data_IF_759613106218
#
_entry.id   IF_759613106218
#
_cell.length_a   1.000
_cell.length_b   1.000
_cell.length_c   1.000
_cell.angle_alpha   90.00
_cell.angle_beta   90.00
_cell.angle_gamma   90.00
#
_symmetry.space_group_name_H-M   'P 1'
#
loop_
_entity.id
_entity.type
_entity.pdbx_description
1 polymer ?
#
# COMPACT_ATOMS: atom_id res chain seq x y z
N UNK A 1 -5.91 -18.99 -1.36
CA UNK A 1 -5.75 -19.23 -2.93
C UNK A 1 -4.82 -17.71 -3.41
N UNK A 2 -4.48 -17.81 -4.50
CA UNK A 2 -3.82 -16.77 -5.26
C UNK A 2 -4.29 -15.82 -5.81
N UNK A 3 -4.04 -14.66 -5.79
CA UNK A 3 -5.16 -13.66 -6.09
C UNK A 3 -4.18 -12.72 -7.24
N UNK A 4 -5.12 -12.60 -8.46
CA UNK A 4 -4.33 -12.25 -9.66
C UNK A 4 -4.62 -10.66 -10.01
N UNK A 5 -3.78 -10.42 -10.08
CA UNK A 5 -3.37 -8.36 -10.43
C UNK A 5 -3.67 -8.29 -11.85
N UNK A 6 -4.64 -8.13 -12.95
CA UNK A 6 -4.91 -7.59 -14.01
C UNK A 6 -4.28 -6.63 -14.46
N UNK A 7 -3.15 -6.82 -15.31
CA UNK A 7 -2.27 -5.89 -15.72
C UNK A 7 -2.93 -4.94 -17.21
N UNK A 8 -4.55 -4.97 -17.81
CA UNK A 8 -4.76 -4.44 -18.83
C UNK A 8 -6.20 -4.11 -18.32
N UNK A 9 -6.88 -3.14 -18.01
CA UNK A 9 -8.58 -3.11 -17.97
C UNK A 9 -9.37 -3.68 -19.15
N UNK A 10 -8.84 -3.43 -20.27
CA UNK A 10 -9.39 -4.43 -21.79
C UNK A 10 -8.28 -4.84 -22.44
N UNK A 11 -8.78 -6.00 -22.26
CA UNK A 11 -8.35 -7.23 -23.00
C UNK A 11 -9.13 -7.30 -24.25
N UNK A 12 -8.60 -6.94 -25.47
CA UNK A 12 -9.19 -6.53 -26.87
C UNK A 12 -8.17 -7.77 -27.79
N UNK A 13 -8.99 -9.07 -27.57
CA UNK A 13 -8.02 -9.93 -28.87
C UNK A 13 -8.94 -9.76 -29.93
N UNK A 14 -7.82 -9.86 -31.19
CA UNK A 14 -7.96 -10.56 -32.65
C UNK A 14 -8.31 -11.67 -33.04
N UNK A 15 -9.51 -12.17 -33.82
CA UNK A 15 -9.86 -13.55 -34.08
C UNK A 15 -9.11 -13.86 -35.13
N UNK A 16 -8.10 -14.86 -34.89
CA UNK A 16 -7.65 -15.48 -35.92
C UNK A 16 -8.72 -15.49 -37.08
N UNK A 17 -7.79 -15.16 -38.26
CA UNK A 17 -8.40 -14.76 -39.76
C UNK A 17 -9.65 -13.97 -40.05
N UNK A 18 -9.89 -12.81 -38.84
CA UNK A 18 -11.14 -12.06 -38.88
C UNK A 18 -10.70 -10.53 -38.80
N UNK A 19 -11.18 -9.92 -39.12
CA UNK A 19 -10.55 -8.43 -38.79
C UNK A 19 -11.20 -7.84 -37.50
N UNK A 20 -12.08 -8.73 -37.09
CA UNK A 20 -12.69 -8.34 -35.84
C UNK A 20 -12.16 -8.35 -34.38
N UNK A 21 -12.48 -7.67 -33.79
CA UNK A 21 -11.99 -7.30 -32.12
C UNK A 21 -12.98 -7.79 -31.37
N UNK A 22 -12.71 -9.02 -30.54
CA UNK A 22 -13.38 -9.27 -29.55
C UNK A 22 -13.11 -8.94 -28.19
N UNK A 23 -14.06 -8.83 -27.23
CA UNK A 23 -13.60 -8.29 -25.87
C UNK A 23 -13.68 -9.30 -24.73
N UNK A 24 -12.82 -9.69 -24.37
CA UNK A 24 -12.79 -10.75 -22.94
C UNK A 24 -12.87 -10.41 -21.99
N UNK A 25 -13.96 -11.52 -21.46
CA UNK A 25 -14.40 -11.10 -20.04
C UNK A 25 -13.59 -11.66 -18.99
N UNK A 26 -12.90 -10.58 -18.59
CA UNK A 26 -12.26 -10.29 -17.35
C UNK A 26 -12.67 -11.25 -16.37
N UNK A 27 -13.94 -11.74 -15.77
CA UNK A 27 -14.44 -12.36 -14.67
C UNK A 27 -14.50 -14.15 -15.12
N UNK A 28 -14.46 -14.07 -16.74
CA UNK A 28 -14.32 -15.65 -17.19
C UNK A 28 -12.66 -15.94 -16.89
N UNK A 29 -11.78 -15.00 -17.02
CA UNK A 29 -10.70 -15.29 -16.88
C UNK A 29 -10.13 -15.87 -15.45
N UNK A 30 -11.04 -14.54 -14.73
CA UNK A 30 -10.76 -14.50 -13.02
C UNK A 30 -10.62 -16.19 -12.11
N UNK A 31 -12.29 -16.45 -12.65
CA UNK A 31 -12.75 -18.04 -12.47
C UNK A 31 -12.16 -19.15 -12.61
N UNK A 32 -11.56 -18.99 -13.65
CA UNK A 32 -10.50 -20.15 -14.22
C UNK A 32 -9.50 -20.33 -13.50
N UNK A 33 -8.86 -19.34 -13.29
CA UNK A 33 -7.67 -18.86 -12.40
C UNK A 33 -7.99 -19.52 -10.97
N UNK A 34 -9.26 -19.47 -10.62
CA UNK A 34 -9.39 -19.62 -9.02
C UNK A 34 -9.13 -21.18 -9.33
N UNK A 35 -9.97 -21.79 -10.31
CA UNK A 35 -10.31 -23.16 -10.41
C UNK A 35 -8.60 -24.30 -10.04
N UNK A 36 -7.60 -23.93 -11.35
CA UNK A 36 -6.92 -24.43 -11.38
C UNK A 36 -5.80 -22.90 -11.43
N UNK A 37 -5.40 -22.80 -9.86
CA UNK A 37 -4.19 -21.76 -10.10
C UNK A 37 -2.78 -22.01 -9.94
N UNK A 38 -2.56 -23.16 -10.55
CA UNK A 38 -0.85 -23.49 -10.53
C UNK A 38 -0.94 -23.71 -12.09
N UNK A 39 -1.64 -23.79 -12.84
CA UNK A 39 -1.54 -24.09 -14.34
C UNK A 39 -1.15 -22.83 -14.96
N UNK A 40 -0.23 -23.28 -16.40
CA UNK A 40 0.53 -22.21 -16.51
C UNK A 40 -0.36 -21.01 -17.69
N UNK A 41 0.00 -19.63 -17.63
CA UNK A 41 -0.86 -18.88 -18.67
C UNK A 41 -0.91 -19.34 -19.80
N UNK A 42 0.00 -20.20 -20.55
CA UNK A 42 -0.30 -20.61 -21.81
C UNK A 42 -1.46 -22.14 -21.68
N UNK A 43 -1.45 -22.56 -20.84
CA UNK A 43 -2.34 -24.09 -20.65
C UNK A 43 -3.71 -23.61 -20.56
N UNK A 44 -4.36 -21.61 -19.85
CA UNK A 44 -5.32 -21.61 -19.47
C UNK A 44 -6.06 -20.67 -20.95
N UNK A 45 -4.65 -20.01 -21.81
CA UNK A 45 -4.87 -19.18 -23.20
C UNK A 45 -5.54 -20.83 -23.77
N UNK A 46 -4.74 -21.43 -24.31
CA UNK A 46 -5.30 -22.80 -24.54
C UNK A 46 -6.38 -22.85 -24.48
N UNK A 47 -7.17 -23.23 -22.95
CA UNK A 47 -8.46 -23.77 -23.07
C UNK A 47 -9.31 -22.80 -22.97
N UNK A 48 -9.20 -21.59 -22.38
CA UNK A 48 -9.78 -20.46 -23.43
C UNK A 48 -10.12 -19.93 -24.95
N UNK A 49 -8.94 -20.63 -25.35
CA UNK A 49 -9.52 -20.20 -27.26
C UNK A 49 -8.80 -18.76 -27.44
N UNK A 50 -7.91 -18.79 -26.38
CA UNK A 50 -7.42 -17.38 -26.39
C UNK A 50 -5.83 -17.19 -26.37
N UNK A 51 -5.04 -16.05 -27.18
CA UNK A 51 -3.77 -15.86 -27.39
C UNK A 51 -2.97 -15.87 -25.57
N UNK A 52 -2.13 -16.53 -25.35
CA UNK A 52 -1.21 -16.42 -24.24
C UNK A 52 -0.98 -15.00 -23.98
N UNK A 53 -0.71 -14.00 -24.82
CA UNK A 53 -0.31 -12.69 -24.91
C UNK A 53 -1.21 -11.95 -24.54
N UNK A 54 -2.60 -12.40 -24.53
CA UNK A 54 -4.41 -11.52 -23.64
C UNK A 54 -4.34 -11.70 -22.79
N UNK A 55 -3.56 -13.12 -22.25
CA UNK A 55 -3.43 -12.84 -20.70
C UNK A 55 -2.10 -12.59 -20.01
N UNK A 56 -1.94 -10.70 -19.37
CA UNK A 56 -1.39 -10.57 -18.65
C UNK A 56 -1.33 -10.48 -17.42
N UNK A 57 -1.34 -11.62 -16.39
CA UNK A 57 -1.44 -11.59 -15.36
C UNK A 57 -0.64 -11.74 -14.15
N UNK A 58 -0.35 -11.27 -13.35
CA UNK A 58 0.58 -11.61 -11.96
C UNK A 58 -0.18 -11.80 -10.79
N UNK A 59 0.37 -13.35 -10.38
CA UNK A 59 0.08 -13.81 -9.07
C UNK A 59 0.71 -12.51 -8.33
N UNK A 60 0.07 -12.12 -7.09
CA UNK A 60 0.63 -11.78 -5.98
C UNK A 60 0.13 -13.05 -4.79
N UNK A 61 1.48 -12.80 -4.24
CA UNK A 61 0.80 -13.62 -2.80
C UNK A 61 0.67 -12.23 -1.45
N UNK A 62 -0.51 -13.13 -1.38
CA UNK A 62 -1.21 -11.89 0.14
C UNK A 62 -1.30 -12.66 1.05
N UNK A 63 -1.30 -12.22 2.59
CA UNK A 63 -2.34 -12.99 3.67
C UNK A 63 -3.39 -13.80 3.15
N UNK A 64 -3.70 -14.72 3.46
CA UNK A 64 -5.22 -15.11 3.49
C UNK A 64 -6.11 -14.50 4.28
N UNK A 65 -7.13 -13.87 4.08
CA UNK A 65 -8.29 -13.30 4.62
C UNK A 65 -9.34 -14.64 4.60
N UNK A 66 -9.38 -15.09 6.37
CA UNK A 66 -10.43 -15.54 6.14
C UNK A 66 -11.83 -15.36 6.37
N UNK A 67 -13.07 -16.26 5.95
CA UNK A 67 -14.02 -15.35 6.07
C UNK A 67 -14.54 -14.67 7.04
N UNK A 68 -14.28 -15.09 8.31
CA UNK A 68 -14.48 -14.39 9.39
C UNK A 68 -13.21 -12.93 9.84
N UNK A 69 -12.14 -13.04 9.12
CA UNK A 69 -11.67 -11.32 8.88
C UNK A 69 -12.34 -10.84 7.72
N UNK A 70 -13.17 -11.75 6.99
CA UNK A 70 -13.59 -10.75 5.41
C UNK A 70 -14.88 -10.05 6.20
N UNK A 71 -15.60 -11.13 6.97
CA UNK A 71 -16.94 -10.11 7.92
C UNK A 71 -16.37 -8.74 8.58
N UNK A 72 -15.28 -9.24 9.41
CA UNK A 72 -14.56 -7.64 10.00
C UNK A 72 -14.11 -7.01 9.18
N UNK A 73 -13.62 -7.09 7.92
CA UNK A 73 -13.05 -6.05 7.10
C UNK A 73 -14.36 -5.24 6.55
N UNK A 74 -15.17 -6.30 6.03
CA UNK A 74 -16.75 -5.68 5.52
C UNK A 74 -17.18 -5.19 6.20
N UNK A 75 -17.61 -5.14 7.62
CA UNK A 75 -18.34 -4.62 8.70
C UNK A 75 -16.93 -2.95 9.50
N UNK A 76 -16.06 -3.10 9.26
CA UNK A 76 -15.13 -2.14 9.73
C UNK A 76 -15.14 -1.15 8.64
N UNK A 77 -15.07 -1.45 7.07
CA UNK A 77 -14.60 -0.34 6.38
C UNK A 77 -16.35 0.23 5.90
N UNK A 78 -17.98 -0.26 5.88
CA UNK A 78 -18.92 0.03 6.20
C UNK A 78 -19.19 0.80 7.17
N UNK A 79 -18.19 1.02 8.75
CA UNK A 79 -18.54 1.88 9.80
C UNK A 79 -17.37 2.86 9.40
N UNK A 80 -16.47 2.96 8.81
CA UNK A 80 -15.63 4.21 9.00
C UNK A 80 -16.36 4.74 7.49
N UNK A 81 -17.25 4.15 6.11
CA UNK A 81 -17.85 4.66 5.17
C UNK A 81 -19.33 5.41 6.00
N UNK A 82 -19.93 4.90 6.76
CA UNK A 82 -20.86 6.14 7.71
C UNK A 82 -19.83 7.04 8.14
N UNK A 83 -19.18 6.59 9.33
CA UNK A 83 -18.50 8.30 9.88
C UNK A 83 -17.87 9.30 8.85
N UNK A 84 -17.64 9.20 7.81
CA UNK A 84 -16.99 9.56 6.53
C UNK A 84 -18.43 10.65 5.92
N UNK A 85 -19.96 9.72 6.22
CA UNK A 85 -20.78 10.37 5.68
C UNK A 85 -21.47 11.17 6.71
N UNK A 86 -21.49 10.73 8.16
CA UNK A 86 -21.59 11.85 9.54
C UNK A 86 -20.64 12.64 9.10
N UNK A 87 -19.08 13.25 8.89
CA UNK A 87 -18.64 14.33 9.28
C UNK A 87 -18.72 15.52 8.96
N UNK A 88 -18.56 15.86 10.19
CA UNK A 88 -18.44 17.98 9.62
C UNK A 88 -17.56 18.46 8.16
N UNK A 89 -18.51 19.01 7.47
CA UNK A 89 -18.04 19.38 5.97
C UNK A 89 -16.09 19.77 6.43
N UNK A 90 -15.22 19.68 5.52
CA UNK A 90 -13.97 19.77 5.56
C UNK A 90 -12.97 19.19 6.28
N UNK A 91 -13.97 17.76 7.40
CA UNK A 91 -13.08 17.05 8.18
C UNK A 91 -11.90 16.38 7.37
N UNK A 92 -10.29 16.72 7.70
CA UNK A 92 -9.26 16.27 7.49
C UNK A 92 -9.29 14.95 8.13
N UNK A 93 -8.63 13.87 7.41
CA UNK A 93 -8.20 12.70 7.87
C UNK A 93 -6.62 12.70 7.56
N UNK A 94 -5.87 12.16 8.88
CA UNK A 94 -4.24 12.56 9.56
C UNK A 94 -4.27 11.05 9.33
N UNK A 95 -3.33 10.34 7.94
CA UNK A 95 -3.33 9.17 8.02
C UNK A 95 -1.69 8.91 8.64
N UNK A 96 -1.40 7.54 9.18
CA UNK A 96 0.04 7.14 9.83
C UNK A 96 0.51 5.93 9.85
N UNK A 97 1.75 5.51 9.32
CA UNK A 97 2.39 4.10 8.82
C UNK A 97 3.69 4.52 9.13
N UNK A 98 4.07 2.87 9.39
CA UNK A 98 5.41 2.78 9.45
C UNK A 98 6.25 2.42 8.58
N UNK A 99 7.35 2.40 8.16
CA UNK A 99 8.42 2.04 7.30
C UNK A 99 9.47 1.47 7.33
N UNK A 100 9.92 0.43 7.42
CA UNK A 100 11.25 -0.21 7.58
C UNK A 100 11.67 0.05 5.72
N UNK A 101 12.86 0.97 5.65
CA UNK A 101 13.65 1.12 4.33
C UNK A 101 14.66 0.17 4.76
N UNK A 102 15.53 -0.34 3.10
CA UNK A 102 16.76 -1.10 3.50
C UNK A 102 17.75 -0.21 2.45
N UNK A 103 18.99 -0.42 2.72
CA UNK A 103 20.29 0.61 1.13
C UNK A 103 20.63 -0.59 0.50
N UNK A 104 19.39 -2.00 0.22
CA UNK A 104 19.74 -2.06 -0.67
C UNK A 104 18.52 -1.60 -1.89
N UNK A 105 19.00 -2.43 -2.88
CA UNK A 105 17.50 -1.40 -4.14
C UNK A 105 16.25 -2.16 -3.65
N UNK A 106 15.62 -1.76 -4.24
CA UNK A 106 14.13 -2.26 -4.59
C UNK A 106 14.17 -3.03 -5.95
N UNK A 107 14.32 -4.34 -6.06
CA UNK A 107 14.28 -5.01 -7.29
C UNK A 107 12.79 -5.15 -8.06
N UNK A 108 12.40 -4.40 -9.22
CA UNK A 108 11.59 -5.10 -10.20
C UNK A 108 11.16 -5.96 -10.40
N UNK A 109 11.14 -6.91 -10.80
CA UNK A 109 11.65 -8.41 -11.49
C UNK A 109 10.67 -8.58 -12.90
N UNK A 110 10.08 -7.41 -12.75
CA UNK A 110 9.06 -7.48 -14.40
C UNK A 110 9.85 -6.44 -15.33
N UNK A 111 10.64 -5.67 -14.59
CA UNK A 111 11.63 -4.36 -15.78
C UNK A 111 13.10 -4.91 -15.40
N UNK A 112 13.55 -5.32 -14.59
CA UNK A 112 15.05 -5.64 -14.35
C UNK A 112 15.32 -7.39 -15.29
N UNK A 113 15.16 -7.23 -16.07
CA UNK A 113 15.61 -8.51 -17.28
C UNK A 113 16.75 -7.79 -18.23
N UNK A 114 18.04 -8.41 -18.76
CA UNK A 114 18.80 -8.61 -19.34
C UNK A 114 18.00 -9.30 -20.53
N UNK A 115 17.98 -8.36 -22.11
CA UNK A 115 17.84 -9.41 -23.15
C UNK A 115 19.20 -9.08 -23.66
N UNK A 116 20.15 -10.06 -23.84
CA UNK A 116 21.42 -10.20 -24.79
C UNK A 116 20.61 -11.00 -26.11
N UNK A 117 21.12 -10.84 -27.58
CA UNK A 117 21.43 -12.11 -28.38
C UNK A 117 22.43 -12.83 -28.67
N UNK A 118 23.64 -12.78 -27.10
CA UNK A 118 24.85 -13.76 -27.48
C UNK A 118 25.45 -13.96 -26.20
N UNK A 119 26.34 -14.59 -26.05
CA UNK A 119 26.53 -15.10 -24.66
C UNK A 119 27.18 -13.98 -23.56
N UNK A 120 26.21 -14.10 -22.36
CA UNK A 120 25.97 -13.33 -21.33
C UNK A 120 27.19 -13.77 -20.40
N UNK A 121 28.12 -12.98 -20.12
CA UNK A 121 28.96 -12.51 -18.73
C UNK A 121 28.55 -13.29 -17.69
N UNK A 122 28.53 -13.89 -16.60
CA UNK A 122 28.68 -14.95 -15.29
C UNK A 122 27.43 -13.81 -14.51
N UNK A 123 28.48 -12.16 -14.47
CA UNK A 123 28.17 -11.31 -13.90
C UNK A 123 27.20 -10.97 -13.99
N UNK A 124 26.42 -10.49 -15.21
CA UNK A 124 25.72 -9.88 -15.88
C UNK A 124 24.07 -10.88 -15.22
N UNK A 125 24.31 -12.42 -15.10
CA UNK A 125 23.54 -12.69 -14.34
C UNK A 125 22.91 -13.21 -13.15
N UNK A 126 23.52 -12.46 -11.91
CA UNK A 126 23.64 -12.59 -11.06
C UNK A 126 23.56 -11.05 -9.99
N UNK A 127 22.48 -10.93 -9.66
CA UNK A 127 22.82 -9.47 -8.86
C UNK A 127 22.77 -10.31 -7.36
N UNK A 128 23.76 -9.81 -6.69
CA UNK A 128 24.23 -10.07 -5.13
C UNK A 128 23.55 -9.20 -3.89
N UNK A 129 22.92 -9.82 -3.39
CA UNK A 129 21.89 -9.13 -2.56
C UNK A 129 22.58 -9.18 -0.66
N UNK A 130 22.22 -8.43 0.24
CA UNK A 130 22.13 -8.51 1.40
C UNK A 130 22.25 -9.24 2.24
N UNK A 131 22.40 -10.45 2.40
CA UNK A 131 21.71 -11.31 3.66
C UNK A 131 20.54 -10.09 4.88
N UNK A 132 21.56 -9.84 5.03
CA UNK A 132 21.13 -9.15 6.20
C UNK A 132 21.27 -7.59 6.02
N UNK A 133 20.39 -6.74 5.03
CA UNK A 133 20.87 -5.51 4.54
C UNK A 133 20.37 -4.18 5.63
N UNK A 134 21.33 -3.43 6.17
CA UNK A 134 21.14 -2.44 7.05
C UNK A 134 19.83 -1.76 6.58
N UNK A 135 19.14 -1.38 7.62
CA UNK A 135 17.76 -1.14 7.98
C UNK A 135 17.37 0.04 8.78
N UNK A 136 16.51 0.99 8.62
CA UNK A 136 15.93 2.18 9.59
C UNK A 136 14.52 2.25 9.08
N UNK A 137 13.73 2.47 10.61
CA UNK A 137 12.38 2.59 10.51
C UNK A 137 12.06 3.96 10.37
N UNK A 138 10.56 4.51 9.39
CA UNK A 138 10.08 5.64 9.13
C UNK A 138 8.87 5.50 9.91
N UNK A 139 8.36 6.65 10.55
CA UNK A 139 7.13 7.09 10.65
C UNK A 139 6.50 8.59 9.37
N UNK A 140 5.76 8.38 9.30
CA UNK A 140 4.97 9.40 8.44
C UNK A 140 3.72 9.61 8.52
N UNK A 141 3.39 10.71 9.13
CA UNK A 141 2.04 11.86 8.90
C UNK A 141 1.53 12.59 7.80
N UNK A 142 0.18 11.90 6.91
CA UNK A 142 0.03 12.32 6.02
C UNK A 142 -1.76 13.28 5.73
N UNK A 143 -1.79 14.40 6.05
CA UNK A 143 -3.04 14.87 5.98
C UNK A 143 -3.87 14.66 4.49
N UNK A 144 -5.24 14.81 4.39
CA UNK A 144 -5.92 14.58 3.46
C UNK A 144 -6.19 15.68 2.29
N UNK A 145 -5.87 16.91 3.21
CA UNK A 145 -6.00 18.16 2.63
C UNK A 145 -4.29 18.50 1.87
N UNK A 146 -3.62 17.49 1.83
CA UNK A 146 -2.21 17.87 1.15
C UNK A 146 -0.81 18.06 1.93
N UNK A 147 -0.90 18.08 3.07
CA UNK A 147 0.07 18.26 4.21
C UNK A 147 0.70 17.25 4.83
N UNK A 148 2.24 16.60 5.04
CA UNK A 148 2.92 15.83 5.48
C UNK A 148 3.38 16.61 6.24
N UNK A 149 4.26 15.31 7.60
CA UNK A 149 5.07 15.79 8.24
C UNK A 149 6.37 15.53 8.16
N UNK A 150 7.76 16.03 8.35
CA UNK A 150 9.11 15.76 7.83
C UNK A 150 9.04 14.40 8.73
N UNK A 151 9.55 13.22 7.75
CA UNK A 151 9.46 11.52 8.56
C UNK A 151 9.92 11.64 9.63
N UNK A 152 10.00 11.02 10.38
CA UNK A 152 10.36 10.76 12.05
C UNK A 152 11.23 9.50 11.83
N UNK A 153 12.64 9.12 11.90
CA UNK A 153 13.26 8.48 12.09
C UNK A 153 13.92 7.65 13.12
N UNK A 154 13.44 6.29 14.01
CA UNK A 154 13.95 5.76 14.68
C UNK A 154 15.40 5.16 14.52
N UNK A 155 16.00 4.73 15.52
CA UNK A 155 17.43 4.14 15.39
C UNK A 155 17.40 2.87 14.47
N UNK A 156 18.63 2.09 14.15
CA UNK A 156 18.96 1.11 13.52
C UNK A 156 18.37 -0.17 14.31
N UNK A 157 17.31 -0.89 14.34
CA UNK A 157 17.05 -2.26 15.31
C UNK A 157 15.96 -2.08 16.18
N UNK A 158 14.98 -0.80 16.05
CA UNK A 158 14.18 -0.30 16.89
C UNK A 158 12.94 -0.87 16.55
N UNK A 159 12.23 -1.46 17.51
CA UNK A 159 11.23 -1.65 17.72
C UNK A 159 10.00 -0.86 18.44
N UNK A 160 9.13 -0.56 17.74
CA UNK A 160 8.32 0.53 18.48
C UNK A 160 7.19 0.18 19.44
N UNK A 161 7.41 0.60 20.84
CA UNK A 161 6.50 0.10 21.70
C UNK A 161 5.82 1.34 21.91
N UNK A 162 4.55 0.87 22.82
CA UNK A 162 3.62 1.76 23.12
C UNK A 162 3.91 3.47 23.95
N UNK A 163 5.03 3.23 24.80
CA UNK A 163 5.80 4.20 25.14
C UNK A 163 6.33 5.28 24.34
N UNK A 164 7.16 5.07 23.72
CA UNK A 164 7.95 5.22 22.41
C UNK A 164 7.07 6.01 21.15
N UNK A 165 5.98 5.12 20.79
CA UNK A 165 4.62 5.97 20.55
C UNK A 165 3.91 7.08 21.06
N UNK A 166 3.79 7.43 22.15
CA UNK A 166 3.30 8.45 22.62
C UNK A 166 4.48 9.48 22.46
N UNK A 167 5.49 9.22 22.92
CA UNK A 167 6.52 9.86 22.83
C UNK A 167 6.34 11.03 22.03
N UNK A 168 6.47 9.86 20.65
CA UNK A 168 6.46 10.68 19.14
C UNK A 168 5.33 11.65 18.91
N UNK A 169 4.09 10.95 20.00
CA UNK A 169 2.30 11.82 19.56
C UNK A 169 2.69 12.96 20.04
N UNK A 170 3.54 13.32 21.51
CA UNK A 170 3.42 14.28 22.36
C UNK A 170 4.42 15.13 21.70
N UNK A 171 5.47 14.51 21.40
CA UNK A 171 6.39 15.87 20.69
C UNK A 171 6.36 16.17 19.33
N UNK A 172 5.98 15.19 18.53
CA UNK A 172 6.14 15.70 17.07
C UNK A 172 4.84 15.68 16.22
N UNK A 173 3.63 14.78 16.64
CA UNK A 173 2.51 14.67 15.95
C UNK A 173 1.66 15.68 16.49
N UNK A 174 0.90 16.26 18.01
CA UNK A 174 0.47 17.06 18.85
C UNK A 174 0.48 18.17 18.37
N UNK A 175 2.17 19.15 17.99
CA UNK A 175 2.52 20.11 18.34
C UNK A 175 1.86 20.64 16.63
N UNK A 176 2.81 19.27 15.69
CA UNK A 176 1.96 19.34 14.31
C UNK A 176 0.51 19.84 13.74
N UNK A 177 -0.06 18.75 14.24
CA UNK A 177 -1.67 19.15 14.43
C UNK A 177 -2.12 20.66 14.93
N UNK A 178 -1.80 20.93 15.89
CA UNK A 178 -2.37 22.19 16.78
C UNK A 178 -1.71 23.33 15.87
N UNK A 179 -0.62 23.41 15.25
CA UNK A 179 -0.08 23.92 13.97
C UNK A 179 -0.80 24.20 12.53
N UNK A 180 -1.13 23.40 12.06
CA UNK A 180 -1.92 23.13 10.58
C UNK A 180 -3.06 23.10 11.01
N UNK A 181 -3.41 22.75 11.81
CA UNK A 181 -5.27 22.49 12.29
C UNK A 181 -5.98 23.23 13.22
N UNK A 182 -5.98 24.44 13.65
CA UNK A 182 -6.07 25.16 15.15
C UNK A 182 -8.04 25.14 15.53
N UNK A 183 -8.74 24.88 14.17
CA UNK A 183 -10.17 24.49 14.48
C UNK A 183 -10.36 23.51 14.75
N UNK A 184 -9.02 22.22 14.99
CA UNK A 184 -9.73 20.90 15.57
C UNK A 184 -10.49 19.90 14.63
N UNK A 185 -10.36 20.78 13.57
CA UNK A 185 -11.56 19.67 12.67
C UNK A 185 -10.63 18.16 11.27
N UNK A 186 -10.22 17.31 12.57
CA UNK A 186 -9.18 16.59 12.20
C UNK A 186 -9.78 15.08 12.69
N UNK A 187 -9.55 14.15 12.32
CA UNK A 187 -9.67 12.69 12.78
C UNK A 187 -8.55 11.82 12.34
N UNK A 188 -7.81 11.68 13.13
CA UNK A 188 -6.35 10.81 13.35
C UNK A 188 -6.74 8.98 13.18
N UNK A 189 -6.02 8.70 11.79
CA UNK A 189 -5.79 7.19 11.47
C UNK A 189 -4.55 6.69 11.63
N UNK A 190 -4.80 5.02 12.83
CA UNK A 190 -3.67 4.46 13.31
C UNK A 190 -3.95 3.12 12.67
N UNK A 191 -3.14 2.19 12.34
CA UNK A 191 -3.39 0.72 11.93
C UNK A 191 -3.46 0.30 13.42
N UNK A 192 -3.51 -1.54 13.33
CA UNK A 192 -4.00 -2.69 14.25
C UNK A 192 -2.13 -2.49 15.03
N UNK A 193 -1.24 -1.92 15.21
CA UNK A 193 0.01 -2.49 15.61
C UNK A 193 -0.04 -2.69 17.15
N UNK A 194 0.79 -3.60 17.73
CA UNK A 194 0.35 -3.13 19.32
C UNK A 194 0.63 -2.04 19.94
N UNK A 195 1.15 -1.35 19.22
CA UNK A 195 2.09 0.11 20.18
C UNK A 195 0.59 0.60 20.11
N UNK A 196 0.22 0.75 19.29
CA UNK A 196 -1.18 1.72 18.79
C UNK A 196 -2.40 1.02 19.29
N UNK A 197 -2.35 -0.32 19.49
CA UNK A 197 -3.95 -0.82 20.16
C UNK A 197 -3.76 -0.51 21.95
N UNK A 198 -2.48 -0.43 22.76
CA UNK A 198 -1.74 -0.73 23.81
C UNK A 198 -3.09 0.52 24.37
N UNK A 199 -3.86 0.04 25.55
CA UNK A 199 -4.80 0.87 26.40
C UNK A 199 -4.59 2.18 26.66
N UNK A 200 -2.99 2.53 27.00
CA UNK A 200 -2.27 3.46 27.29
C UNK A 200 -1.92 5.08 25.76
N UNK A 201 -1.55 3.76 25.03
CA UNK A 201 -1.53 4.87 23.86
C UNK A 201 -3.56 5.42 23.34
N UNK A 202 -4.29 4.50 23.26
CA UNK A 202 -5.46 4.56 22.89
C UNK A 202 -6.37 5.59 23.96
N UNK A 203 -5.48 5.41 25.46
CA UNK A 203 -6.01 6.67 26.53
C UNK A 203 -5.59 7.73 26.24
N UNK A 204 -4.48 8.20 25.91
CA UNK A 204 -3.67 9.17 25.62
C UNK A 204 -4.56 9.79 24.47
N UNK A 205 -4.42 9.01 23.38
CA UNK A 205 -5.71 9.83 21.74
C UNK A 205 -6.90 10.36 22.44
N UNK A 206 -7.57 9.45 22.95
CA UNK A 206 -9.05 10.10 23.61
C UNK A 206 -8.92 11.54 24.17
N UNK A 207 -7.85 11.44 24.94
CA UNK A 207 -7.67 13.13 25.77
C UNK A 207 -7.41 14.23 24.80
N UNK A 208 -6.53 14.29 23.08
CA UNK A 208 -5.57 14.55 22.97
C UNK A 208 -6.10 15.09 21.36
N UNK A 209 -6.68 14.32 20.54
CA UNK A 209 -7.10 13.87 19.25
C UNK A 209 -8.33 13.28 19.09
N UNK A 210 -9.56 13.53 18.45
CA UNK A 210 -10.35 12.97 17.95
C UNK A 210 -9.66 11.98 16.81
N UNK A 211 -9.95 10.44 17.16
CA UNK A 211 -9.37 9.56 15.86
C UNK A 211 -10.16 8.61 16.25
N UNK A 212 -9.65 7.45 15.12
CA UNK A 212 -10.74 6.26 14.90
C UNK A 212 -9.80 5.25 16.09
N UNK A 213 -10.51 4.54 17.12
CA UNK A 213 -10.16 3.99 17.89
C UNK A 213 -9.95 2.39 16.84
N UNK A 214 -8.86 1.46 18.32
CA UNK A 214 -8.47 0.37 17.45
C UNK A 214 -9.70 -1.20 16.84
N UNK A 215 -11.10 -0.65 17.30
CA UNK A 215 -11.60 -1.48 16.52
C UNK A 215 -12.30 -0.57 15.31
N UNK A 216 -12.48 0.50 14.91
CA UNK A 216 -12.56 1.06 13.63
C UNK A 216 -11.76 1.24 12.50
N UNK A 217 -10.12 0.72 12.87
CA UNK A 217 -9.48 -0.19 11.35
C UNK A 217 -9.65 -0.82 11.08
N UNK A 218 -9.80 -1.72 10.03
CA UNK A 218 -9.90 -3.03 9.48
C UNK A 218 -8.59 -3.53 9.11
N UNK A 219 -9.01 -5.09 9.66
CA UNK A 219 -7.31 -5.61 9.69
C UNK A 219 -6.93 -6.30 8.70
N UNK A 220 -5.39 -5.92 8.71
CA UNK A 220 -5.05 -6.39 7.28
C UNK A 220 -5.45 -5.73 6.14
N UNK A 221 -5.49 -4.52 6.30
CA UNK A 221 -6.17 -3.39 5.26
C UNK A 221 -5.11 -2.20 4.31
N UNK A 222 -3.86 -2.60 3.93
CA UNK A 222 -2.97 -2.12 3.19
C UNK A 222 -3.35 -1.07 2.09
N UNK A 223 -4.17 -2.04 1.48
CA UNK A 223 -5.59 -1.62 0.41
C UNK A 223 -6.21 -0.70 1.11
N UNK A 224 -6.33 0.01 2.10
CA UNK A 224 -7.42 0.68 2.07
C UNK A 224 -6.20 2.35 3.10
N UNK A 225 -4.86 1.96 3.25
CA UNK A 225 -4.34 3.24 4.10
C UNK A 225 -3.58 3.74 2.74
N UNK A 226 -3.60 5.21 2.35
CA UNK A 226 -2.28 5.81 1.57
C UNK A 226 -1.24 5.69 1.88
N UNK A 227 -0.68 5.28 2.89
CA UNK A 227 0.36 5.32 3.13
C UNK A 227 1.15 4.29 1.80
N UNK A 228 0.31 2.80 2.56
CA UNK A 228 0.96 1.66 1.55
C UNK A 228 0.52 1.56 0.47
N UNK A 229 -1.05 1.81 -0.06
CA UNK A 229 -0.89 1.64 -1.65
C UNK A 229 -0.44 2.53 -2.53
N UNK A 230 0.07 3.68 -1.87
CA UNK A 230 0.77 4.67 -2.87
C UNK A 230 2.30 5.26 -2.35
N UNK A 231 2.13 6.04 -1.11
CA UNK A 231 3.19 6.27 -0.92
C UNK A 231 4.60 6.01 -1.32
N UNK A 232 4.33 4.70 0.17
CA UNK A 232 5.21 4.09 0.63
C UNK A 232 6.02 3.59 -1.05
N UNK A 233 5.08 2.76 -2.00
CA UNK A 233 5.60 2.39 -3.25
C UNK A 233 6.39 3.32 -4.00
N UNK A 234 5.56 4.47 -4.02
CA UNK A 234 6.24 6.04 -4.88
C UNK A 234 7.26 6.25 -4.43
N UNK A 235 7.73 6.48 -3.27
CA UNK A 235 9.35 6.87 -2.67
C UNK A 235 10.67 5.79 -3.34
N UNK A 236 9.61 4.83 -2.65
CA UNK A 236 10.35 3.17 -2.82
C UNK A 236 10.99 2.75 -4.30
N UNK A 237 10.08 3.27 -5.06
CA UNK A 237 10.58 3.33 -6.51
C UNK A 237 11.18 4.58 -7.09
N UNK A 238 11.54 5.39 -6.29
CA UNK A 238 12.43 6.84 -7.15
C UNK A 238 13.85 6.52 -6.25
N UNK A 239 13.73 6.33 -4.71
CA UNK A 239 14.88 6.43 -3.69
C UNK A 239 15.49 4.95 -3.73
N UNK A 240 15.26 4.28 -3.49
CA UNK A 240 15.79 2.68 -3.54
C UNK A 240 15.98 2.25 -5.13
N UNK A 241 16.26 2.95 -6.20
CA UNK A 241 16.63 2.57 -7.47
C UNK A 241 17.97 1.75 -7.43
N UNK A 242 19.23 2.25 -6.70
CA UNK A 242 20.29 2.06 -6.48
C UNK A 242 20.66 1.40 -5.16
N UNK A 243 21.72 0.87 -4.88
CA UNK A 243 21.79 0.41 -3.47
C UNK A 243 22.23 1.50 -2.65
N UNK A 244 22.52 1.80 -1.58
CA UNK A 244 23.00 3.09 -0.84
C UNK A 244 23.95 2.81 -0.21
N UNK A 245 24.89 3.76 -0.33
CA UNK A 245 26.47 3.86 0.61
C UNK A 245 26.04 3.15 1.71
N UNK A 246 25.18 3.88 2.74
CA UNK A 246 24.81 3.68 3.99
C UNK A 246 23.37 4.28 4.43
N UNK A 247 22.93 4.11 5.81
CA UNK A 247 21.69 4.55 6.07
C UNK A 247 21.31 5.90 6.02
N UNK A 248 22.47 6.38 6.24
CA UNK A 248 22.43 8.10 5.81
C UNK A 248 21.88 8.95 4.99
N UNK A 249 23.01 8.20 3.36
CA UNK A 249 22.27 8.46 2.52
C UNK A 249 21.30 7.59 2.08
N UNK A 250 20.77 6.78 2.40
CA UNK A 250 19.46 6.27 2.40
C UNK A 250 18.19 6.67 3.02
N UNK A 251 18.64 7.87 3.93
CA UNK A 251 17.66 8.46 4.80
C UNK A 251 17.45 9.66 3.99
N UNK A 252 18.46 10.44 3.85
CA UNK A 252 18.67 11.33 2.47
C UNK A 252 17.90 11.49 1.48
N UNK A 253 18.01 10.22 0.38
CA UNK A 253 17.21 9.75 -0.84
C UNK A 253 15.40 9.60 -0.26
N UNK A 254 15.51 8.89 0.57
CA UNK A 254 13.98 8.99 1.55
C UNK A 254 13.43 10.18 1.50
N UNK A 255 14.03 10.95 2.34
CA UNK A 255 13.55 12.16 2.56
C UNK A 255 13.26 13.50 1.48
N UNK A 256 14.32 13.11 0.64
CA UNK A 256 13.82 14.24 -0.76
C UNK A 256 13.07 13.98 -1.46
N UNK A 257 12.39 12.44 -1.64
CA UNK A 257 11.23 11.83 -2.24
C UNK A 257 9.94 11.91 -1.60
N UNK A 258 10.12 12.05 -0.32
CA UNK A 258 9.20 12.50 0.47
C UNK A 258 8.84 13.99 0.78
N UNK A 259 9.94 14.82 0.60
CA UNK A 259 9.37 16.50 0.79
C UNK A 259 9.36 16.69 -0.66
N UNK A 260 9.64 16.06 -1.81
CA UNK A 260 9.16 16.32 -3.32
C UNK A 260 7.79 16.31 -3.41
N UNK A 261 6.68 15.16 -2.67
CA UNK A 261 5.36 14.76 -2.62
C UNK A 261 4.57 16.30 -3.27
N UNK A 262 4.20 16.77 -3.94
CA UNK A 262 3.58 17.89 -4.49
C UNK A 262 1.99 17.78 -3.08
N UNK A 263 1.44 19.13 -3.12
CA UNK A 263 0.03 18.92 -2.45
C UNK A 263 -1.02 18.27 -3.20
N UNK A 264 -1.03 18.49 -4.60
CA UNK A 264 -1.67 18.05 -5.83
C UNK A 264 -2.12 16.69 -5.26
N UNK A 265 -0.61 15.73 -5.43
CA UNK A 265 -0.42 14.55 -5.24
C UNK A 265 -1.05 13.61 -4.35
N UNK A 266 -0.72 14.26 -2.99
CA UNK A 266 -1.34 13.98 -1.41
C UNK A 266 -2.99 14.12 -1.37
N UNK A 267 -3.23 15.04 -2.16
CA UNK A 267 -4.81 15.25 -1.70
C UNK A 267 -5.51 14.55 -2.49
N UNK A 268 -5.21 13.91 -3.99
CA UNK A 268 -6.03 13.40 -4.84
C UNK A 268 -5.70 11.65 -4.48
N UNK A 269 -4.25 11.59 -3.70
CA UNK A 269 -4.39 9.87 -3.08
C UNK A 269 -4.79 9.85 -2.03
N UNK A 270 -5.38 11.07 -0.84
CA UNK A 270 -6.18 10.84 0.15
C UNK A 270 -7.40 10.86 -0.41
N UNK A 271 -7.96 11.19 -1.53
CA UNK A 271 -9.12 11.49 -1.74
C UNK A 271 -9.92 9.65 -2.52
N UNK A 272 -8.87 8.83 -2.56
CA UNK A 272 -9.11 7.48 -3.11
C UNK A 272 -9.65 6.96 -1.68
N UNK A 273 -9.21 7.12 -0.90
CA UNK A 273 -9.42 6.65 0.51
C UNK A 273 -11.19 6.10 0.79
N UNK A 274 -11.89 6.75 0.01
CA UNK A 274 -13.21 6.56 0.04
C UNK A 274 -13.69 5.47 -0.69
N UNK A 275 -12.95 5.87 -2.20
CA UNK A 275 -13.76 4.81 -2.97
C UNK A 275 -13.38 3.44 -2.89
N UNK A 276 -12.29 3.24 -2.10
CA UNK A 276 -11.22 1.90 -1.81
C UNK A 276 -11.65 1.36 -1.15
N UNK A 277 -12.66 1.95 0.32
CA UNK A 277 -13.30 1.15 1.40
C UNK A 277 -14.80 0.66 0.65
N UNK A 278 -15.49 1.89 -0.23
CA UNK A 278 -16.33 1.70 -1.16
C UNK A 278 -16.26 -0.28 -2.45
N UNK A 279 -15.42 0.03 -2.99
CA UNK A 279 -14.68 -0.89 -3.40
C UNK A 279 -14.50 -3.02 -2.50
N UNK A 280 -13.74 -2.64 -1.14
CA UNK A 280 -13.68 -3.33 -0.26
C UNK A 280 -15.12 -3.62 -0.08
N UNK A 281 -16.08 -2.88 0.36
CA UNK A 281 -17.42 -3.47 0.83
C UNK A 281 -17.95 -4.31 -0.17
N UNK A 282 -18.29 -3.51 -1.54
CA UNK A 282 -18.46 -4.75 -2.89
C UNK A 282 -17.92 -5.49 -3.00
N UNK A 283 -16.73 -6.06 -2.78
CA UNK A 283 -16.18 -6.99 -2.54
C UNK A 283 -16.18 -7.96 -1.07
N UNK A 284 -16.92 -7.54 -0.50
CA UNK A 284 -17.38 -8.53 0.42
C UNK A 284 -16.66 -8.84 1.75
N UNK A 285 -15.49 -7.48 1.92
CA UNK A 285 -14.61 -7.66 2.73
C UNK A 285 -13.31 -8.29 2.37
N UNK A 286 -13.51 -8.69 1.03
CA UNK A 286 -11.67 -9.23 -0.01
C UNK A 286 -11.09 -8.22 -0.39
N UNK A 287 -10.38 -8.61 -1.07
CA UNK A 287 -9.25 -7.99 -1.36
C UNK A 287 -9.49 -7.03 -2.71
N UNK A 288 -9.02 -5.96 -2.87
CA UNK A 288 -9.14 -5.06 -3.90
C UNK A 288 -7.99 -4.54 -4.76
N UNK A 289 -8.37 -4.62 -6.42
CA UNK A 289 -7.05 -4.28 -6.74
C UNK A 289 -6.59 -2.78 -6.83
N UNK A 290 -5.65 -2.20 -7.51
CA UNK A 290 -5.08 -1.24 -7.72
C UNK A 290 -5.61 -1.03 -9.18
#
# INVERSE_FOLDING_TARGET
>A
MPVYRISKKDIIERKRGSGSKAKVDLQVIKKALEVEPLKSMRAHAKDMGISHTTISLVRVERPLLTERIKAVHFQRCQALLNNLKSATAGRVIIFSDEKTWTVDPVRNRRNDRYLSFGEIDESARTLTTTKHPASAMSLGFVASNGIATPLIWFPTGFRLKAADYIKVLKTKFLPWVRENFPDGNVVFQQDGAPAHTALTAQNWLKKHVEFWPKDMWPPYSPDANPLDYAFWPHIQSKACTLRHANVEAMKASVNEHWTSMSKEYITKTCQAFRRRLEAIVIADGGYIDD
#
